data_IF_509225562490
#
_entry.id   IF_509225562490
#
_cell.length_a   1.000
_cell.length_b   1.000
_cell.length_c   1.000
_cell.angle_alpha   90.00
_cell.angle_beta   90.00
_cell.angle_gamma   90.00
#
_symmetry.space_group_name_H-M   'P 1'
#
loop_
_entity.id
_entity.type
_entity.pdbx_description
1 polymer ?
#
# COMPACT_ATOMS: atom_id res chain seq x y z
N UNK A 1 3.41 33.55 -14.06
CA UNK A 1 2.72 33.13 -14.96
C UNK A 1 1.54 32.09 -14.65
N UNK A 2 0.05 32.16 -14.95
CA UNK A 2 -0.40 31.13 -14.48
C UNK A 2 -0.72 30.24 -15.90
N UNK A 3 -0.76 28.91 -15.80
CA UNK A 3 -0.93 27.82 -16.82
C UNK A 3 -1.82 28.06 -17.57
N UNK A 4 -1.59 27.97 -19.04
CA UNK A 4 -2.54 28.18 -20.15
C UNK A 4 -3.92 27.31 -19.91
N UNK A 5 -5.19 27.93 -19.74
CA UNK A 5 -6.67 27.19 -19.60
C UNK A 5 -7.08 27.33 -21.08
N UNK A 6 -7.30 26.08 -21.72
CA UNK A 6 -8.18 26.00 -22.99
C UNK A 6 -9.61 26.79 -22.79
N UNK A 7 -10.30 27.17 -23.65
CA UNK A 7 -11.25 27.46 -23.46
C UNK A 7 -12.26 26.97 -22.86
N UNK A 8 -12.40 25.77 -23.25
CA UNK A 8 -13.47 24.53 -22.86
C UNK A 8 -13.36 24.26 -21.72
N UNK A 9 -12.10 24.46 -20.85
CA UNK A 9 -12.09 24.31 -19.38
C UNK A 9 -11.74 25.73 -18.48
N UNK A 10 -12.21 26.47 -19.06
CA UNK A 10 -12.84 28.09 -18.21
C UNK A 10 -13.44 27.71 -17.56
N UNK A 11 -14.62 26.87 -17.74
CA UNK A 11 -15.72 26.70 -17.26
C UNK A 11 -16.27 25.49 -16.48
N UNK A 12 -15.08 24.77 -16.14
CA UNK A 12 -15.00 23.49 -15.18
C UNK A 12 -13.96 23.92 -14.06
N UNK A 13 -14.88 23.77 -12.77
CA UNK A 13 -14.30 24.14 -11.45
C UNK A 13 -13.24 23.07 -11.53
N UNK A 14 -12.00 24.31 -10.25
CA UNK A 14 -10.62 23.38 -10.62
C UNK A 14 -10.76 22.47 -9.51
N UNK A 15 -10.38 21.53 -10.02
CA UNK A 15 -10.04 19.73 -9.11
C UNK A 15 -8.98 20.33 -8.13
N UNK A 16 -9.23 19.68 -6.79
CA UNK A 16 -7.91 19.81 -5.54
C UNK A 16 -6.93 19.01 -6.12
N UNK A 17 -5.77 19.76 -5.37
CA UNK A 17 -4.45 18.73 -5.28
C UNK A 17 -4.38 17.92 -4.35
N UNK A 18 -3.59 16.82 -4.56
CA UNK A 18 -3.61 15.43 -3.67
C UNK A 18 -2.33 15.51 -3.10
N UNK A 19 -1.76 15.53 -2.10
CA UNK A 19 -0.80 15.86 -0.88
C UNK A 19 -0.43 14.51 -0.10
N UNK A 20 0.29 13.54 -0.10
CA UNK A 20 0.92 12.64 0.58
C UNK A 20 1.25 12.92 1.74
N UNK A 21 0.86 13.32 3.23
CA UNK A 21 1.58 13.27 4.48
C UNK A 21 2.28 13.18 4.89
N UNK A 22 2.38 11.51 5.26
CA UNK A 22 3.26 10.81 5.80
C UNK A 22 3.90 9.69 4.73
N UNK A 23 4.43 10.15 3.87
CA UNK A 23 5.31 9.20 2.89
C UNK A 23 5.63 10.23 2.01
N UNK A 24 6.90 9.98 1.29
CA UNK A 24 7.65 10.67 0.50
C UNK A 24 7.10 10.25 -1.09
N UNK A 25 5.78 9.80 -1.00
CA UNK A 25 5.29 9.20 -2.59
C UNK A 25 4.93 10.10 -3.81
N UNK A 26 4.70 9.82 -4.22
CA UNK A 26 4.22 10.85 -5.36
C UNK A 26 2.77 10.55 -5.62
N UNK A 27 1.96 10.77 -5.34
CA UNK A 27 0.33 10.52 -5.78
C UNK A 27 -0.02 10.62 -7.31
N UNK A 28 -0.38 9.38 -7.88
CA UNK A 28 -0.25 9.17 -9.49
C UNK A 28 -1.85 9.11 -9.44
N UNK A 29 -2.53 8.99 -8.81
CA UNK A 29 -4.35 9.17 -8.68
C UNK A 29 -4.59 10.53 -9.04
N UNK A 30 -4.91 10.91 -10.54
CA UNK A 30 -5.57 12.33 -10.48
C UNK A 30 -7.33 12.59 -10.38
N UNK A 31 -7.81 13.32 -9.78
CA UNK A 31 -9.21 13.48 -9.28
C UNK A 31 -9.66 13.59 -10.56
N UNK A 32 -10.79 13.65 -10.65
CA UNK A 32 -12.02 13.20 -12.09
C UNK A 32 -13.05 14.48 -11.66
N UNK A 33 -13.55 15.24 -12.62
CA UNK A 33 -14.67 15.91 -12.15
C UNK A 33 -16.32 14.87 -11.47
N UNK A 34 -16.47 13.84 -11.89
CA UNK A 34 -17.30 12.87 -11.66
C UNK A 34 -16.94 12.51 -9.79
N UNK A 35 -14.96 12.24 -10.08
CA UNK A 35 -15.14 11.36 -8.42
C UNK A 35 -15.61 11.86 -7.49
N UNK A 36 -16.09 11.12 -6.57
CA UNK A 36 -16.74 10.97 -5.37
C UNK A 36 -15.58 11.11 -3.84
N UNK A 37 -15.64 11.12 -3.20
CA UNK A 37 -14.40 11.27 -1.97
C UNK A 37 -14.67 9.82 -2.10
N UNK A 38 -15.21 8.94 -2.03
CA UNK A 38 -15.80 7.43 -1.91
C UNK A 38 -14.60 6.52 -3.13
N UNK A 39 -14.79 7.28 -4.12
CA UNK A 39 -14.31 7.02 -5.57
C UNK A 39 -12.79 7.21 -5.79
N UNK A 40 -12.46 8.50 -4.82
CA UNK A 40 -11.07 8.95 -4.70
C UNK A 40 -10.03 7.65 -3.62
N UNK A 41 -10.88 7.20 -2.66
CA UNK A 41 -10.21 7.09 -1.17
C UNK A 41 -10.09 5.38 -2.18
N UNK A 42 -11.00 4.97 -2.70
CA UNK A 42 -10.91 3.53 -3.54
C UNK A 42 -9.53 3.51 -4.61
N UNK A 43 -8.93 4.51 -5.12
CA UNK A 43 -8.43 4.80 -6.15
C UNK A 43 -7.09 4.90 -5.27
N UNK A 44 -7.00 5.52 -4.40
CA UNK A 44 -5.84 5.81 -3.44
C UNK A 44 -5.52 4.33 -2.57
N UNK A 45 -6.16 4.01 -2.29
CA UNK A 45 -5.91 2.82 -1.47
C UNK A 45 -5.80 1.28 -2.35
N UNK A 46 -6.40 1.33 -3.77
CA UNK A 46 -5.53 0.76 -4.55
C UNK A 46 -4.40 0.97 -4.83
N UNK A 47 -3.69 2.18 -5.31
CA UNK A 47 -2.51 2.99 -5.46
C UNK A 47 -1.50 2.37 -4.38
N UNK A 48 -1.44 2.88 -3.13
CA UNK A 48 -1.37 2.26 -2.43
C UNK A 48 -0.81 0.79 -1.07
N UNK A 49 -1.59 0.43 -2.12
CA UNK A 49 -2.05 -1.22 -1.81
C UNK A 49 -2.49 -1.58 -0.40
N UNK A 50 -2.92 -0.79 0.23
CA UNK A 50 -3.96 -0.73 1.47
C UNK A 50 -5.30 -1.11 1.19
N UNK A 51 -5.54 -1.57 2.34
CA UNK A 51 -7.60 -1.34 3.06
C UNK A 51 -7.87 0.30 2.35
N UNK A 52 -9.07 0.87 2.21
CA UNK A 52 -9.92 1.68 1.95
C UNK A 52 -9.69 2.30 3.58
N UNK A 53 -9.88 1.77 4.45
CA UNK A 53 -10.25 2.40 5.86
C UNK A 53 -9.35 3.02 6.46
N UNK A 54 -7.56 2.87 6.20
CA UNK A 54 -6.67 3.09 6.30
C UNK A 54 -6.18 4.28 5.45
N UNK A 55 -7.34 4.94 4.73
CA UNK A 55 -6.65 6.03 4.00
C UNK A 55 -7.63 7.19 4.81
N UNK A 56 -7.11 8.62 4.80
CA UNK A 56 -7.65 9.72 5.50
C UNK A 56 -7.70 10.84 4.81
N UNK A 57 -8.39 11.54 4.14
CA UNK A 57 -8.54 12.47 3.45
C UNK A 57 -8.75 14.09 4.45
N UNK A 58 -7.99 14.66 4.45
CA UNK A 58 -8.62 16.17 5.23
C UNK A 58 -8.03 17.45 4.24
N UNK A 59 -8.78 18.33 4.42
CA UNK A 59 -9.35 19.31 3.35
C UNK A 59 -8.76 20.35 4.36
N UNK A 60 -7.38 21.55 4.28
CA UNK A 60 -7.36 22.44 5.66
C UNK A 60 -7.34 21.63 6.67
N UNK A 61 -6.68 20.79 7.36
CA UNK A 61 -7.04 20.11 8.37
C UNK A 61 -8.24 19.66 9.15
N UNK A 62 -9.28 19.61 8.63
CA UNK A 62 -10.47 19.39 8.60
C UNK A 62 -10.98 17.67 7.29
N UNK A 63 -11.39 16.77 8.45
CA UNK A 63 -11.32 15.31 7.65
C UNK A 63 -12.52 15.22 7.08
N UNK A 64 -12.29 14.88 5.72
CA UNK A 64 -13.47 14.72 4.50
C UNK A 64 -14.32 13.40 5.01
N UNK A 65 -15.45 13.90 5.62
CA UNK A 65 -16.42 12.47 6.28
C UNK A 65 -17.78 12.01 5.21
N UNK A 66 -17.82 12.98 4.24
CA UNK A 66 -18.90 13.23 3.02
C UNK A 66 -18.51 12.46 2.41
N UNK A 67 -18.44 10.91 2.23
CA UNK A 67 -18.20 9.84 1.05
C UNK A 67 -18.83 10.55 -0.30
N UNK A 68 -19.86 10.81 -0.18
CA UNK A 68 -20.35 10.99 -1.48
C UNK A 68 -20.68 12.43 -2.37
N UNK A 69 -19.83 13.26 -1.42
CA UNK A 69 -19.66 14.53 -2.08
C UNK A 69 -18.94 14.74 -2.90
N UNK A 70 -18.96 15.08 -4.66
CA UNK A 70 -17.82 15.31 -5.67
C UNK A 70 -16.64 16.12 -5.28
N UNK A 71 -16.08 16.27 -5.50
CA UNK A 71 -14.44 16.57 -5.79
C UNK A 71 -14.52 18.49 -5.96
N UNK A 72 -15.81 17.98 -7.03
CA UNK A 72 -15.53 19.14 -8.21
C UNK A 72 -16.11 20.42 -7.04
N UNK A 73 -16.65 20.33 -5.98
CA UNK A 73 -17.83 20.89 -5.06
C UNK A 73 -16.61 21.87 -4.25
N UNK A 74 -15.32 20.92 -3.69
CA UNK A 74 -14.65 21.26 -3.01
C UNK A 74 -13.66 22.48 -3.37
N UNK A 75 -13.63 22.53 -4.59
CA UNK A 75 -12.86 23.73 -5.59
C UNK A 75 -11.55 23.41 -5.09
N UNK A 76 -10.96 24.55 -5.72
CA UNK A 76 -9.22 24.42 -5.96
C UNK A 76 -8.97 24.26 -4.28
N UNK A 77 -8.26 23.35 -4.08
CA UNK A 77 -7.72 22.73 -2.67
C UNK A 77 -6.73 22.37 -2.54
N UNK A 78 -6.33 21.80 -1.55
CA UNK A 78 -5.01 20.88 -1.12
C UNK A 78 -5.67 20.08 -0.51
N UNK A 79 -5.89 18.68 -0.60
CA UNK A 79 -6.15 17.39 -0.25
C UNK A 79 -5.40 16.33 0.41
N UNK A 80 -4.58 16.46 1.79
CA UNK A 80 -4.05 15.80 2.39
C UNK A 80 -4.44 14.44 2.54
N UNK A 81 -3.52 13.51 2.20
CA UNK A 81 -3.74 11.95 2.45
C UNK A 81 -2.71 11.46 3.45
N UNK A 82 -3.32 10.33 4.12
CA UNK A 82 -2.83 10.03 5.17
C UNK A 82 -3.04 8.36 4.91
N UNK A 83 -1.87 7.85 4.79
CA UNK A 83 -1.91 6.47 4.95
C UNK A 83 -1.59 5.85 6.03
N UNK A 84 -2.60 5.47 7.03
CA UNK A 84 -2.55 4.74 8.05
C UNK A 84 -1.58 3.37 7.76
N UNK A 85 -0.76 2.72 8.79
CA UNK A 85 -0.37 1.60 9.47
C UNK A 85 -1.06 0.66 9.40
N UNK A 86 -0.58 -0.41 8.77
CA UNK A 86 -2.29 -1.59 9.30
C UNK A 86 -1.73 -2.54 9.96
N UNK A 87 -2.74 -2.79 10.64
CA UNK A 87 -2.69 -4.17 11.86
C UNK A 87 -2.67 -5.61 11.27
N UNK A 88 -1.59 -6.28 11.89
CA UNK A 88 -1.33 -7.64 10.94
C UNK A 88 -2.87 -8.21 10.46
N UNK A 89 -3.82 -8.24 11.46
CA UNK A 89 -5.46 -8.56 11.23
C UNK A 89 -6.08 -7.79 9.46
N UNK A 90 -5.60 -6.82 9.87
CA UNK A 90 -6.65 -6.11 8.29
C UNK A 90 -5.57 -6.25 7.24
N UNK A 91 -3.85 -6.37 6.99
CA UNK A 91 -3.22 -6.59 5.97
C UNK A 91 -3.06 -8.14 5.71
N UNK A 92 -3.58 -9.18 6.65
CA UNK A 92 -3.24 -10.45 6.49
C UNK A 92 -4.59 -10.98 5.63
N UNK A 93 -5.71 -10.14 5.70
CA UNK A 93 -6.96 -10.17 5.10
C UNK A 93 -7.16 -9.62 3.72
N UNK A 94 -6.56 -8.04 3.97
CA UNK A 94 -6.73 -7.76 2.14
C UNK A 94 -5.52 -8.53 1.28
N UNK A 95 -4.53 -8.61 1.91
CA UNK A 95 -3.51 -9.44 0.83
C UNK A 95 -4.09 -10.97 0.56
N UNK A 96 -4.80 -11.78 1.60
CA UNK A 96 -6.22 -12.55 0.89
C UNK A 96 -6.91 -12.59 0.02
N UNK A 97 -7.22 -11.57 0.28
CA UNK A 97 -8.51 -10.82 -0.64
C UNK A 97 -7.90 -10.26 -2.23
N UNK A 98 -6.68 -10.28 -2.26
CA UNK A 98 -6.16 -10.03 -3.27
C UNK A 98 -5.08 -11.10 -3.88
N UNK A 99 -4.73 -11.78 -3.66
CA UNK A 99 -4.24 -13.23 -3.29
C UNK A 99 -3.18 -12.73 -3.29
N UNK A 100 -2.02 -14.25 -2.52
CA UNK A 100 -0.75 -14.12 -1.77
C UNK A 100 0.25 -13.79 -2.80
N UNK A 101 -0.02 -14.06 -4.24
CA UNK A 101 0.93 -14.05 -5.06
C UNK A 101 1.31 -12.45 -5.45
N UNK A 102 0.23 -11.74 -5.47
CA UNK A 102 0.71 -10.38 -5.75
C UNK A 102 1.32 -9.75 -4.38
N UNK A 103 1.65 -9.79 -3.62
CA UNK A 103 2.00 -9.25 -2.26
C UNK A 103 3.70 -9.67 -2.62
N UNK A 104 4.00 -11.03 -3.25
CA UNK A 104 5.34 -11.82 -3.47
C UNK A 104 6.28 -10.56 -4.02
N UNK A 105 7.50 -9.95 -2.92
CA UNK A 105 8.81 -9.30 -3.41
C UNK A 105 8.27 -7.74 -3.13
N UNK A 106 6.96 -7.65 -2.44
CA UNK A 106 6.83 -6.38 -1.98
C UNK A 106 7.64 -5.71 -0.88
N UNK A 107 8.40 -4.67 -0.86
CA UNK A 107 9.24 -4.30 0.18
C UNK A 107 7.93 -3.57 1.26
N UNK A 108 8.20 -4.20 2.59
CA UNK A 108 7.68 -3.96 3.68
C UNK A 108 8.38 -3.26 5.15
N UNK A 109 7.41 -2.67 5.47
CA UNK A 109 8.22 -1.90 6.97
C UNK A 109 7.35 -2.41 8.19
N UNK A 110 7.91 -3.29 8.60
CA UNK A 110 7.10 -4.30 9.93
C UNK A 110 7.52 -3.56 11.35
N UNK A 111 6.42 -3.83 12.01
CA UNK A 111 6.82 -3.43 13.34
C UNK A 111 6.23 -4.24 14.15
N UNK A 112 7.21 -4.96 15.46
CA UNK A 112 6.75 -6.10 16.10
C UNK A 112 6.11 -5.82 17.69
N UNK A 113 5.98 -6.59 18.03
CA UNK A 113 5.25 -6.26 19.60
C UNK A 113 6.10 -6.24 20.84
N UNK A 114 7.02 -6.17 20.43
CA UNK A 114 8.99 -5.62 20.97
C UNK A 114 9.16 -4.54 21.06
N UNK A 115 8.35 -3.70 19.42
CA UNK A 115 8.95 -2.68 19.28
C UNK A 115 9.90 -2.23 18.20
N UNK A 116 10.63 -3.57 17.79
CA UNK A 116 11.47 -3.53 16.61
C UNK A 116 10.83 -3.12 15.08
N UNK A 117 11.96 -2.80 14.76
CA UNK A 117 11.35 -2.05 13.27
C UNK A 117 12.05 -3.01 12.06
N UNK A 118 11.25 -3.71 11.45
CA UNK A 118 11.82 -4.24 10.47
C UNK A 118 11.44 -4.30 9.52
N UNK A 119 12.53 -3.98 7.99
CA UNK A 119 12.92 -3.95 6.69
C UNK A 119 12.76 -5.04 6.02
N UNK A 120 12.39 -5.04 4.64
CA UNK A 120 12.83 -5.61 3.75
C UNK A 120 11.68 -6.26 3.06
N UNK A 121 12.35 -7.40 2.27
CA UNK A 121 11.30 -7.80 1.06
C UNK A 121 9.98 -9.10 1.54
N UNK A 122 9.31 -9.08 1.22
CA UNK A 122 7.96 -10.06 1.52
C UNK A 122 8.25 -11.35 0.73
N UNK A 123 8.66 -12.52 1.04
CA UNK A 123 9.73 -13.26 0.08
C UNK A 123 8.86 -15.00 0.19
N UNK A 124 8.19 -15.20 1.31
CA UNK A 124 6.82 -16.17 1.97
C UNK A 124 5.66 -15.91 2.72
N UNK A 125 4.78 -16.34 2.00
CA UNK A 125 3.67 -16.49 3.23
C UNK A 125 3.41 -17.95 3.45
N UNK A 126 3.60 -18.23 4.21
CA UNK A 126 3.10 -19.61 5.21
C UNK A 126 1.34 -19.53 5.44
N UNK A 127 0.56 -19.83 4.86
CA UNK A 127 -0.80 -19.96 5.33
C UNK A 127 -0.74 -20.89 6.10
N UNK A 128 -0.09 -22.00 6.48
CA UNK A 128 -0.66 -23.31 7.72
C UNK A 128 -0.22 -22.92 8.51
N UNK A 129 0.60 -21.95 8.76
CA UNK A 129 1.32 -21.46 10.36
C UNK A 129 0.80 -20.15 10.54
N UNK A 130 0.23 -19.21 9.66
CA UNK A 130 0.21 -18.34 9.89
C UNK A 130 1.22 -17.25 10.07
N UNK A 131 2.06 -17.42 9.10
CA UNK A 131 3.86 -16.93 9.31
C UNK A 131 3.93 -16.03 7.92
N UNK A 132 5.15 -15.14 8.25
CA UNK A 132 5.57 -14.62 6.78
C UNK A 132 6.79 -14.92 6.96
N UNK A 133 7.85 -14.85 5.85
CA UNK A 133 9.38 -14.49 5.86
C UNK A 133 9.77 -13.72 5.17
N UNK A 134 10.54 -12.53 5.72
CA UNK A 134 10.99 -11.35 5.12
C UNK A 134 12.44 -11.62 4.83
N UNK A 135 12.67 -10.67 4.13
CA UNK A 135 14.08 -11.07 3.13
C UNK A 135 15.14 -9.78 3.09
N UNK A 136 16.32 -9.20 4.11
CA UNK A 136 16.73 -8.40 3.66
C UNK A 136 17.54 -8.39 2.68
N UNK A 137 17.98 -7.53 1.79
CA UNK A 137 18.91 -8.03 1.14
C UNK A 137 20.05 -6.93 1.31
N UNK A 138 21.28 -7.75 1.21
CA UNK A 138 22.48 -7.13 2.45
C UNK A 138 23.62 -6.57 0.56
N UNK A 139 24.10 -5.32 0.98
CA UNK A 139 25.14 -4.95 0.14
C UNK A 139 26.29 -6.12 -0.70
N UNK A 140 26.45 -6.71 0.30
CA UNK A 140 27.72 -7.73 -0.28
C UNK A 140 27.21 -8.94 -1.08
N UNK A 141 25.70 -8.98 -1.56
CA UNK A 141 25.04 -9.75 -2.24
C UNK A 141 23.93 -11.45 -1.80
N UNK A 142 24.58 -11.04 -0.26
CA UNK A 142 23.81 -12.02 1.13
C UNK A 142 22.11 -11.62 1.09
N UNK A 143 22.04 -12.50 1.99
CA UNK A 143 20.08 -12.05 2.36
C UNK A 143 20.24 -12.39 3.81
N UNK A 144 19.73 -11.92 4.55
CA UNK A 144 18.98 -11.96 5.72
C UNK A 144 17.30 -12.79 5.90
N UNK A 145 17.56 -13.37 6.45
CA UNK A 145 15.47 -14.06 6.37
C UNK A 145 15.43 -13.86 7.61
N UNK A 146 14.60 -13.45 8.08
CA UNK A 146 13.01 -13.71 9.56
C UNK A 146 12.32 -14.28 9.55
N UNK A 147 12.16 -15.39 9.68
CA UNK A 147 10.51 -16.11 9.84
C UNK A 147 9.53 -15.34 11.39
N UNK A 148 8.56 -15.10 10.98
CA UNK A 148 7.59 -14.21 11.67
C UNK A 148 6.09 -14.47 11.94
N UNK A 149 5.66 -14.70 13.04
CA UNK A 149 4.09 -15.04 12.99
C UNK A 149 3.54 -13.74 12.38
N UNK A 150 2.52 -13.97 11.81
CA UNK A 150 1.52 -12.51 11.96
C UNK A 150 1.05 -12.15 13.39
N UNK A 151 0.76 -12.70 14.48
CA UNK A 151 0.29 -12.25 15.60
C UNK A 151 1.49 -11.50 16.38
N UNK A 152 2.98 -11.85 16.27
CA UNK A 152 4.04 -11.06 16.48
C UNK A 152 4.08 -9.63 15.78
N UNK A 153 3.19 -8.77 15.04
CA UNK A 153 3.64 -8.04 14.04
C UNK A 153 1.98 -6.82 14.57
N UNK A 154 2.62 -5.89 14.76
CA UNK A 154 1.73 -4.63 15.60
C UNK A 154 1.61 -3.85 14.61
N UNK A 155 1.99 -3.74 13.45
CA UNK A 155 1.96 -2.99 12.31
C UNK A 155 2.59 -3.29 10.76
N UNK A 156 1.97 -3.07 9.80
CA UNK A 156 2.95 -3.15 8.61
C UNK A 156 2.31 -1.77 7.65
N UNK A 157 3.32 -1.36 6.99
CA UNK A 157 3.57 -0.46 6.15
C UNK A 157 4.09 -1.18 4.74
N UNK A 158 3.33 -1.99 3.57
CA UNK A 158 4.18 -1.26 2.24
C UNK A 158 4.73 -0.38 1.70
N UNK A 159 5.91 -0.08 1.86
CA UNK A 159 6.48 0.90 0.77
C UNK A 159 6.55 0.94 -0.65
N UNK A 160 6.66 -0.10 -1.06
CA UNK A 160 6.88 -0.49 -2.55
C UNK A 160 6.05 -2.05 -2.90
N UNK A 161 5.53 -2.30 -4.56
CA UNK A 161 5.30 -3.54 -4.90
C UNK A 161 6.36 -3.57 -6.03
N UNK A 162 6.50 -4.95 -6.07
CA UNK A 162 7.61 -5.81 -6.81
C UNK A 162 7.28 -5.37 -8.22
N UNK A 163 8.38 -4.83 -8.97
CA UNK A 163 8.57 -4.67 -9.76
C UNK A 163 7.88 -6.13 -10.92
N UNK A 164 7.05 -5.65 -11.93
CA UNK A 164 6.46 -6.94 -13.00
C UNK A 164 7.08 -7.56 -13.43
N UNK A 165 8.52 -7.31 -13.68
CA UNK A 165 9.64 -7.88 -14.45
C UNK A 165 10.66 -9.23 -13.88
N UNK A 166 10.50 -9.17 -12.15
CA UNK A 166 10.64 -10.43 -11.44
C UNK A 166 10.26 -11.63 -11.29
N UNK A 167 10.14 -12.17 -12.71
CA UNK A 167 9.71 -13.51 -12.47
C UNK A 167 10.34 -14.42 -12.31
N UNK A 168 11.25 -14.40 -11.09
CA UNK A 168 12.59 -15.06 -9.84
C UNK A 168 11.84 -15.27 -8.73
N UNK A 169 10.10 -15.04 -8.35
CA UNK A 169 9.75 -14.99 -7.30
C UNK A 169 9.03 -16.23 -7.02
N UNK A 170 9.15 -17.92 -7.99
CA UNK A 170 8.66 -18.76 -7.66
C UNK A 170 9.78 -19.36 -6.68
N UNK A 171 9.24 -19.66 -5.50
CA UNK A 171 10.16 -21.29 -4.67
C UNK A 171 10.13 -21.77 -5.60
N UNK A 172 10.72 -22.77 -6.32
CA UNK A 172 10.56 -23.56 -7.22
C UNK A 172 9.49 -24.42 -6.75
N UNK A 173 8.68 -24.90 -7.18
CA UNK A 173 7.45 -25.87 -6.87
C UNK A 173 8.41 -27.24 -7.44
N UNK A 174 9.11 -27.81 -5.96
CA UNK A 174 10.01 -29.07 -6.05
C UNK A 174 11.11 -28.61 -4.98
N UNK A 175 10.74 -29.25 -4.28
CA UNK A 175 11.25 -30.23 -2.93
C UNK A 175 10.49 -31.61 -3.18
N UNK A 176 11.84 -32.21 -4.29
CA UNK A 176 11.06 -33.60 -4.14
C UNK A 176 11.29 -34.08 -3.09
N UNK A 177 9.80 -34.71 -2.57
CA UNK A 177 9.81 -35.77 -1.46
C UNK A 177 11.36 -35.80 -0.67
N UNK A 178 11.62 -35.98 0.52
CA UNK A 178 12.54 -36.44 1.01
C UNK A 178 11.96 -37.58 1.43
N UNK A 179 12.72 -38.39 0.64
CA UNK A 179 12.72 -39.67 1.30
C UNK A 179 12.75 -39.97 2.50
N UNK A 180 11.76 -40.65 3.38
CA UNK A 180 11.78 -40.84 4.56
C UNK A 180 13.02 -42.27 4.67
N UNK A 181 14.05 -42.23 4.92
CA UNK A 181 14.95 -43.01 4.84
C UNK A 181 14.83 -43.73 6.80
N UNK A 182 13.90 -44.61 6.57
CA UNK A 182 14.16 -45.80 7.69
C UNK A 182 13.71 -47.04 7.00
#
# INVERSE_FOLDING_TARGET
MAPYRPPHMRNQPPLPKLVCSNRDEVIRTQPSQSDTIATLTANLAEEFHVPEELISLAKDGAPLQDTKKELNTLGECTIHVTVKPASHEQMENYIRSKGSDHFLGAELKLTTNAGEELKGELYCIQEQDNSCILREKLPNGCANFWWLKWNIITSISIESMPDKKRSDFRPAAGVPALERRS
#
